data_IF_347159173955
#
_entry.id   IF_347159173955
#
_cell.length_a   1.000
_cell.length_b   1.000
_cell.length_c   1.000
_cell.angle_alpha   90.00
_cell.angle_beta   90.00
_cell.angle_gamma   90.00
#
_symmetry.space_group_name_H-M   'P 1'
#
loop_
_entity.id
_entity.type
_entity.pdbx_description
1 polymer ?
#
# COMPACT_ATOMS: atom_id res chain seq x y z
N UNK A 1 6.43 -3.20 -10.35
CA UNK A 1 6.65 -4.78 -9.58
C UNK A 1 7.35 -3.14 -8.61
N UNK A 2 7.40 -4.00 -7.39
CA UNK A 2 8.47 -3.54 -6.46
C UNK A 2 9.93 -4.37 -6.49
N UNK A 3 10.64 -3.34 -7.05
CA UNK A 3 12.09 -3.69 -7.13
C UNK A 3 12.75 -2.96 -5.88
N UNK A 4 13.70 -4.02 -5.18
CA UNK A 4 14.47 -3.86 -4.27
C UNK A 4 15.58 -2.54 -4.23
N UNK A 5 16.03 -1.99 -5.81
CA UNK A 5 16.69 -0.81 -6.30
C UNK A 5 16.05 0.83 -6.11
N UNK A 6 14.75 0.13 -6.26
CA UNK A 6 13.90 1.26 -5.75
C UNK A 6 13.54 1.70 -4.41
N UNK A 7 13.95 0.95 -3.30
CA UNK A 7 13.59 0.80 -1.92
C UNK A 7 14.83 1.52 -1.47
N UNK A 8 15.65 1.13 -2.08
CA UNK A 8 17.48 0.93 -1.82
C UNK A 8 17.72 2.98 -2.17
N UNK A 9 17.04 3.30 -2.85
CA UNK A 9 17.46 5.13 -3.58
C UNK A 9 15.80 6.20 -3.04
N UNK A 10 14.74 5.87 -2.33
CA UNK A 10 13.77 6.32 -2.04
C UNK A 10 14.13 6.72 -0.72
N UNK A 11 13.64 8.21 -0.55
CA UNK A 11 14.72 8.87 1.05
C UNK A 11 13.26 9.80 1.56
N UNK A 12 12.45 9.78 0.71
CA UNK A 12 10.80 10.55 1.27
C UNK A 12 9.83 9.31 2.18
N UNK A 13 9.19 9.65 3.02
CA UNK A 13 7.71 9.07 3.43
C UNK A 13 7.43 8.11 2.74
N UNK A 14 6.99 6.91 2.99
CA UNK A 14 6.59 6.21 1.94
C UNK A 14 5.24 5.39 2.53
N UNK A 15 4.43 5.32 2.25
CA UNK A 15 2.91 4.07 2.42
C UNK A 15 2.95 3.28 1.06
N UNK A 16 3.05 1.95 1.55
CA UNK A 16 2.71 0.84 0.94
C UNK A 16 1.48 0.06 1.28
N UNK A 17 0.25 -0.14 0.68
CA UNK A 17 -0.85 -0.56 0.33
C UNK A 17 -0.61 -1.50 -0.57
N UNK A 18 -0.65 -2.71 -0.22
CA UNK A 18 -0.63 -4.13 -0.86
C UNK A 18 -1.87 -4.45 -0.86
N UNK A 19 -1.97 -5.33 -2.11
CA UNK A 19 -3.17 -6.52 -2.00
C UNK A 19 -2.70 -7.83 -2.04
N UNK A 20 -3.89 -8.47 -1.44
CA UNK A 20 -3.39 -9.68 -1.64
C UNK A 20 -2.60 -10.37 -2.91
N UNK A 21 -2.25 -10.16 -3.81
CA UNK A 21 -1.89 -10.59 -5.30
C UNK A 21 -0.39 -10.56 -5.32
N UNK A 22 0.07 -9.10 -4.10
CA UNK A 22 1.66 -8.62 -4.22
C UNK A 22 2.57 -9.91 -4.00
N UNK A 23 3.64 -9.85 -3.92
CA UNK A 23 4.47 -10.99 -3.58
C UNK A 23 4.78 -10.61 -2.24
N UNK A 24 4.38 -11.37 -1.00
CA UNK A 24 4.66 -11.09 0.23
C UNK A 24 5.76 -10.83 0.71
N UNK A 25 7.56 -12.00 0.11
CA UNK A 25 8.83 -11.62 0.34
C UNK A 25 9.22 -10.19 -0.19
N UNK A 26 8.35 -9.94 -1.39
CA UNK A 26 9.00 -8.00 -1.83
C UNK A 26 8.50 -6.89 -0.95
N UNK A 27 7.17 -7.03 -0.59
CA UNK A 27 6.41 -6.22 0.50
C UNK A 27 7.17 -6.01 2.14
N UNK A 28 8.00 -7.51 2.26
CA UNK A 28 8.39 -7.85 3.42
C UNK A 28 9.92 -6.92 3.16
N UNK A 29 10.73 -7.23 1.82
CA UNK A 29 12.15 -6.69 1.66
C UNK A 29 11.65 -4.83 1.75
N UNK A 30 10.61 -4.51 1.17
CA UNK A 30 10.89 -3.09 1.13
C UNK A 30 10.73 -2.28 2.72
N UNK A 31 9.87 -3.18 3.64
CA UNK A 31 10.10 -3.05 4.97
C UNK A 31 11.17 -2.73 5.35
N UNK A 32 12.13 -3.83 5.29
CA UNK A 32 13.34 -3.96 5.73
C UNK A 32 14.60 -3.35 5.45
N UNK A 33 14.28 -2.91 4.25
CA UNK A 33 15.14 -1.16 3.62
C UNK A 33 15.22 -0.17 3.98
N UNK A 34 13.56 -0.17 3.81
CA UNK A 34 13.26 1.36 4.28
C UNK A 34 12.82 1.68 5.66
N UNK A 35 12.59 0.58 6.41
CA UNK A 35 12.57 0.72 8.22
C UNK A 35 11.36 1.95 8.42
N UNK A 36 11.78 3.10 9.27
CA UNK A 36 10.87 3.52 9.71
C UNK A 36 9.94 4.97 8.93
N UNK A 37 10.73 4.51 7.35
CA UNK A 37 10.36 5.69 6.44
C UNK A 37 9.23 4.99 5.39
N UNK A 38 9.09 3.83 5.94
CA UNK A 38 7.77 3.31 5.39
C UNK A 38 7.11 2.72 6.22
N UNK A 39 5.33 3.32 6.52
CA UNK A 39 4.41 2.58 6.09
C UNK A 39 3.45 1.38 5.10
N UNK A 40 3.32 -0.19 5.75
CA UNK A 40 3.44 -1.17 5.32
C UNK A 40 1.70 -1.47 5.82
N UNK A 41 0.84 -1.87 4.76
CA UNK A 41 -0.62 -2.39 5.11
C UNK A 41 -0.98 -3.74 4.17
N UNK A 42 -0.91 -4.88 4.02
CA UNK A 42 -1.18 -5.51 3.15
C UNK A 42 -2.92 -6.15 3.64
N UNK A 43 -3.46 -5.91 2.30
CA UNK A 43 -4.88 -5.87 2.38
C UNK A 43 -5.24 -7.39 1.93
N UNK A 44 -5.37 -8.36 2.64
CA UNK A 44 -5.52 -9.78 2.17
C UNK A 44 -6.83 -10.38 1.44
N UNK A 45 -7.86 -9.31 1.62
CA UNK A 45 -9.00 -9.64 0.93
C UNK A 45 -9.44 -8.79 -0.44
N UNK A 46 -8.40 -7.77 -0.72
CA UNK A 46 -8.27 -7.14 -2.01
C UNK A 46 -7.16 -7.83 -2.86
N UNK A 47 -8.05 -7.54 -4.57
CA UNK A 47 -6.74 -7.78 -5.52
C UNK A 47 -6.62 -6.24 -6.22
N UNK A 48 -5.17 -7.37 -6.98
CA UNK A 48 -4.88 -6.01 -7.77
C UNK A 48 -5.24 -4.91 -8.11
N UNK A 49 -5.38 -3.44 -7.79
CA UNK A 49 -5.80 -2.31 -8.73
C UNK A 49 -7.07 -2.03 -7.96
N UNK A 50 -7.19 -2.97 -6.90
CA UNK A 50 -8.62 -2.20 -6.12
C UNK A 50 -8.79 -0.93 -5.82
N UNK A 51 -7.92 0.32 -5.32
CA UNK A 51 -7.91 1.55 -5.30
C UNK A 51 -7.77 2.43 -6.63
N UNK A 52 -8.04 1.87 -7.63
CA UNK A 52 -7.91 2.31 -9.20
C UNK A 52 -9.03 1.84 -10.06
N UNK A 53 -9.05 1.67 -11.04
CA UNK A 53 -9.60 1.53 -12.14
C UNK A 53 -9.95 0.32 -12.08
N UNK A 54 -9.86 -0.81 -11.42
CA UNK A 54 -10.72 -1.93 -10.82
C UNK A 54 -11.22 -2.34 -10.06
N UNK A 55 -11.34 -0.95 -9.12
CA UNK A 55 -11.85 -1.23 -7.82
C UNK A 55 -13.34 -1.55 -8.41
N UNK A 56 -14.05 -2.99 -6.91
CA UNK A 56 -15.34 -3.12 -6.92
C UNK A 56 -15.98 -2.72 -6.36
N UNK A 57 -16.81 -1.37 -6.71
CA UNK A 57 -17.55 -0.45 -5.72
C UNK A 57 -18.96 -1.04 -5.49
N UNK A 58 -19.16 -2.38 -5.74
CA UNK A 58 -20.56 -2.94 -5.64
C UNK A 58 -20.53 -4.23 -4.93
N UNK A 59 -19.11 -4.48 -4.30
CA UNK A 59 -18.88 -5.13 -3.20
C UNK A 59 -18.70 -4.81 -1.90
N UNK A 60 -19.38 -4.70 -0.99
CA UNK A 60 -19.61 -3.89 0.49
C UNK A 60 -18.05 -4.02 1.07
N UNK A 61 -17.68 -5.04 1.33
CA UNK A 61 -16.28 -5.66 1.41
C UNK A 61 -15.02 -4.22 0.98
N UNK A 62 -15.48 -4.40 -0.78
CA UNK A 62 -14.51 -3.96 -1.03
C UNK A 62 -14.06 -2.14 -0.86
N UNK A 63 -15.75 -1.67 -0.70
CA UNK A 63 -16.10 -0.59 -0.60
C UNK A 63 -15.54 -0.58 0.84
N UNK A 64 -15.66 -0.60 1.66
CA UNK A 64 -14.86 -0.44 3.04
C UNK A 64 -13.65 -0.53 3.15
N UNK A 65 -12.63 -0.83 2.19
CA UNK A 65 -11.23 -1.00 2.31
C UNK A 65 -11.19 0.01 1.40
N UNK A 66 -11.38 0.33 0.28
CA UNK A 66 -11.13 1.07 -0.46
C UNK A 66 -11.76 2.85 0.12
N UNK A 67 -12.35 2.93 1.12
CA UNK A 67 -12.65 3.95 1.78
C UNK A 67 -11.56 3.83 3.12
N UNK A 68 -11.17 2.89 3.49
CA UNK A 68 -9.76 2.83 4.52
C UNK A 68 -8.39 3.26 3.90
N UNK A 69 -8.05 2.78 2.61
CA UNK A 69 -7.22 2.76 1.62
C UNK A 69 -7.32 4.43 1.59
N UNK A 70 -8.16 4.98 1.14
CA UNK A 70 -8.07 6.44 0.96
C UNK A 70 -7.57 7.13 2.14
N UNK A 71 -8.30 6.78 3.13
CA UNK A 71 -8.48 7.41 4.56
C UNK A 71 -6.86 7.34 4.87
N UNK A 72 -6.01 6.33 4.64
CA UNK A 72 -4.93 6.46 5.36
C UNK A 72 -4.05 6.79 4.24
N UNK A 73 -4.39 7.13 3.09
CA UNK A 73 -3.55 8.10 2.45
C UNK A 73 -3.56 9.50 2.68
N UNK A 74 -4.87 10.18 3.24
CA UNK A 74 -4.99 11.35 3.71
C UNK A 74 -4.51 11.30 4.79
N UNK A 75 -4.30 10.55 5.73
CA UNK A 75 -3.51 10.62 6.83
C UNK A 75 -2.57 10.59 6.78
N UNK A 76 -1.82 9.72 6.20
CA UNK A 76 -0.64 9.76 5.30
C UNK A 76 0.16 11.05 5.48
N UNK A 77 -0.96 11.70 4.13
CA UNK A 77 -0.51 13.07 3.56
C UNK A 77 -0.74 14.15 4.92
N UNK A 78 -1.38 13.67 6.30
CA UNK A 78 -1.81 15.32 6.67
C UNK A 78 -0.54 15.26 7.74
N UNK A 79 0.04 13.81 7.95
CA UNK A 79 1.45 13.77 8.97
C UNK A 79 2.42 14.34 7.90
N UNK A 80 2.88 14.21 6.93
CA UNK A 80 3.86 14.62 5.65
C UNK A 80 3.66 15.31 5.19
N UNK A 81 3.20 16.33 4.96
CA UNK A 81 2.99 17.82 4.13
C UNK A 81 2.44 18.94 4.84
#
# INVERSE_FOLDING_TARGET
LLDEADAKVQTAPHLLLASKDEPADKVALYKEIMGDRIEVTTYENMHHGWMGARSDLKNEENVKEFERGYKQVADFFAKHL
#
